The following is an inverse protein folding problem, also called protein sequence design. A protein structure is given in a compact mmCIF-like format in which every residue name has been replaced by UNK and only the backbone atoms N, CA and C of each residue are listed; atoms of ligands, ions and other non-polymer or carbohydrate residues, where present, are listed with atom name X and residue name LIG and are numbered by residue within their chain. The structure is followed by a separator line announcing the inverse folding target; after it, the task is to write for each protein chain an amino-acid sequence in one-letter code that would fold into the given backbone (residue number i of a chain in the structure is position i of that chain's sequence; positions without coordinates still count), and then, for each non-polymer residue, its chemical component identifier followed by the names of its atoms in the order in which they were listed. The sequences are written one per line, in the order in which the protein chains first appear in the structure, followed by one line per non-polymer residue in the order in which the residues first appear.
data_IF_194248348483
#
_entry.id   IF_194248348483
#
_cell.length_a   1.000
_cell.length_b   1.000
_cell.length_c   1.000
_cell.angle_alpha   90.00
_cell.angle_beta   90.00
_cell.angle_gamma   90.00
#
_symmetry.space_group_name_H-M   'P 1'
#
loop_
_entity.id
_entity.type
_entity.pdbx_description
1 polymer ?
#
# COMPACT_ATOMS: atom_id res chain seq x y z
N UNK A 1 14.46 -7.86 15.66
CA UNK A 1 15.23 -7.21 16.44
C UNK A 1 16.65 -7.26 16.76
N UNK A 2 17.38 -6.54 15.97
CA UNK A 2 19.02 -6.65 16.02
C UNK A 2 19.35 -6.24 17.36
N UNK A 3 20.44 -6.73 18.03
CA UNK A 3 20.97 -6.34 19.58
C UNK A 3 21.43 -5.07 19.02
N UNK A 4 21.72 -4.10 20.10
CA UNK A 4 22.58 -3.48 19.95
C UNK A 4 24.30 -3.41 20.26
N UNK A 5 25.31 -2.79 19.79
CA UNK A 5 26.89 -3.24 20.58
C UNK A 5 26.78 -3.28 21.40
N UNK A 6 26.38 -2.41 22.60
CA UNK A 6 26.18 -2.67 23.94
C UNK A 6 25.14 -4.01 24.23
N UNK A 7 24.65 -4.33 24.30
CA UNK A 7 23.94 -5.56 24.45
C UNK A 7 24.77 -6.93 24.01
N UNK A 8 25.53 -6.54 22.64
CA UNK A 8 26.23 -7.55 22.27
C UNK A 8 27.49 -7.77 23.20
N UNK A 9 28.42 -6.25 23.44
CA UNK A 9 29.12 -6.50 24.38
C UNK A 9 29.04 -7.63 25.58
N UNK A 10 27.95 -6.74 26.22
CA UNK A 10 27.51 -7.80 27.28
C UNK A 10 26.97 -8.79 27.16
N UNK A 11 26.77 -9.44 25.92
CA UNK A 11 26.88 -10.81 25.88
C UNK A 11 27.71 -12.05 25.87
N UNK A 12 28.52 -11.00 24.56
CA UNK A 12 29.89 -11.75 24.86
C UNK A 12 30.45 -12.03 26.13
N UNK A 13 31.19 -10.84 26.69
CA UNK A 13 31.15 -11.25 28.33
C UNK A 13 30.72 -11.93 29.25
N UNK A 14 28.82 -12.58 29.40
CA UNK A 14 28.17 -13.30 29.44
C UNK A 14 28.59 -14.36 29.34
N UNK A 15 28.65 -14.71 28.09
CA UNK A 15 28.95 -16.59 27.68
C UNK A 15 30.70 -16.12 27.74
N UNK A 16 31.63 -15.77 27.94
CA UNK A 16 32.45 -15.92 28.13
C UNK A 16 33.52 -16.16 26.96
N UNK A 17 32.97 -15.61 25.72
CA UNK A 17 33.37 -15.91 24.26
C UNK A 17 34.76 -14.98 24.26
N UNK A 18 35.80 -15.52 23.44
CA UNK A 18 36.76 -15.35 23.25
C UNK A 18 36.89 -14.32 22.35
N UNK A 19 38.05 -13.78 22.01
CA UNK A 19 38.46 -12.31 21.31
C UNK A 19 37.64 -12.18 20.07
N UNK A 20 38.40 -13.53 19.67
CA UNK A 20 38.18 -13.61 18.16
C UNK A 20 36.44 -14.25 18.10
N UNK A 21 35.96 -14.41 18.60
CA UNK A 21 34.69 -15.04 18.34
C UNK A 21 33.82 -13.76 18.78
N UNK A 22 33.97 -12.76 19.87
CA UNK A 22 33.09 -11.32 19.85
C UNK A 22 33.52 -10.51 18.89
N UNK A 23 34.84 -10.99 18.08
CA UNK A 23 35.06 -9.70 16.84
C UNK A 23 34.70 -10.09 15.75
N UNK A 24 34.15 -11.72 15.48
CA UNK A 24 33.28 -11.78 14.40
C UNK A 24 31.71 -11.55 14.12
N UNK A 25 31.10 -11.72 15.79
CA UNK A 25 29.78 -11.10 16.19
C UNK A 25 29.44 -9.94 15.98
N UNK A 26 30.47 -9.18 16.10
CA UNK A 26 30.38 -7.70 15.93
C UNK A 26 30.53 -7.19 13.99
N UNK A 27 31.37 -8.07 13.44
CA UNK A 27 31.74 -8.09 12.18
C UNK A 27 30.22 -8.40 11.73
N UNK A 28 29.52 -9.44 12.11
CA UNK A 28 28.16 -10.12 11.71
C UNK A 28 27.29 -9.01 12.11
N UNK A 29 27.27 -8.25 12.99
CA UNK A 29 26.38 -7.09 13.36
C UNK A 29 26.61 -5.79 12.29
N UNK A 30 27.67 -5.67 12.30
CA UNK A 30 27.82 -4.65 11.49
C UNK A 30 27.21 -5.01 9.97
N UNK A 31 27.48 -6.11 9.47
CA UNK A 31 27.35 -6.63 8.33
C UNK A 31 25.73 -6.01 8.05
N UNK A 32 25.09 -6.85 9.12
CA UNK A 32 23.55 -6.88 8.91
C UNK A 32 22.92 -5.63 9.42
N UNK A 33 23.18 -4.37 10.40
CA UNK A 33 23.28 -3.22 10.14
C UNK A 33 23.61 -2.59 8.51
N UNK A 34 24.45 -2.80 7.97
CA UNK A 34 24.93 -2.18 7.09
C UNK A 34 23.82 -2.83 5.90
N UNK A 35 23.26 -4.12 5.91
CA UNK A 35 22.63 -4.60 4.74
C UNK A 35 20.68 -3.99 5.25
N UNK A 36 20.36 -3.71 6.40
CA UNK A 36 19.46 -3.13 7.08
C UNK A 36 19.46 -1.67 6.41
N UNK A 37 20.77 -1.08 6.36
CA UNK A 37 20.55 0.58 5.87
C UNK A 37 21.09 0.72 4.29
N UNK A 38 21.55 -0.20 3.64
CA UNK A 38 21.15 -0.60 2.21
C UNK A 38 20.01 -0.83 1.63
N UNK A 39 18.93 -1.24 2.12
CA UNK A 39 17.67 -1.50 2.18
C UNK A 39 17.12 -0.04 2.45
N UNK A 40 17.28 0.67 3.33
CA UNK A 40 17.15 2.01 3.82
C UNK A 40 17.44 3.18 2.79
N UNK A 41 18.73 2.99 1.98
CA UNK A 41 18.84 3.86 1.44
C UNK A 41 18.15 3.76 -0.25
N UNK A 42 17.52 3.06 -0.46
CA UNK A 42 16.75 3.22 -1.29
C UNK A 42 15.41 3.72 -0.96
N UNK A 43 15.50 4.19 -0.22
CA UNK A 43 14.24 5.36 0.82
C UNK A 43 14.51 6.78 0.94
N UNK A 44 15.22 7.29 -0.59
CA UNK A 44 15.72 8.01 -1.46
C UNK A 44 14.56 8.75 -2.10
N UNK A 45 13.92 7.60 -2.52
CA UNK A 45 12.34 8.77 -3.61
C UNK A 45 11.15 8.84 -2.71
N UNK A 46 10.46 9.79 -2.83
CA UNK A 46 9.49 9.72 -2.19
C UNK A 46 8.36 8.81 -2.36
N UNK A 47 7.57 8.46 -1.35
CA UNK A 47 6.52 7.49 -1.56
C UNK A 47 5.57 7.86 -2.87
N UNK A 48 5.76 6.85 -3.66
CA UNK A 48 5.44 7.17 -5.56
C UNK A 48 6.08 6.37 -6.30
N UNK A 49 7.38 6.77 -6.78
CA UNK A 49 8.16 7.21 -7.81
C UNK A 49 8.68 5.80 -7.78
N UNK A 50 8.85 4.53 -7.49
CA UNK A 50 9.61 3.72 -7.93
C UNK A 50 8.07 2.71 -8.02
N UNK A 51 7.11 2.90 -7.63
CA UNK A 51 5.91 2.25 -7.53
C UNK A 51 5.72 2.82 -9.16
N UNK A 52 5.69 3.91 -9.09
CA UNK A 52 5.30 4.33 -10.70
C UNK A 52 6.33 3.75 -12.13
N UNK A 53 7.50 3.32 -11.86
CA UNK A 53 8.07 2.87 -12.96
C UNK A 53 8.08 1.27 -13.60
N UNK A 54 7.92 0.45 -12.34
CA UNK A 54 7.30 -0.76 -12.46
C UNK A 54 5.97 -0.82 -12.39
N UNK A 55 5.18 -0.37 -11.88
CA UNK A 55 3.68 -0.35 -13.06
C UNK A 55 3.54 0.09 -14.17
N UNK A 56 4.29 1.00 -14.34
CA UNK A 56 4.16 1.90 -15.88
C UNK A 56 4.91 0.82 -16.88
N UNK A 57 6.18 0.39 -16.74
CA UNK A 57 6.70 -0.96 -17.50
C UNK A 57 5.72 -2.25 -17.64
N UNK A 58 4.57 -2.35 -16.74
CA UNK A 58 4.14 -4.25 -16.40
C UNK A 58 2.78 -4.08 -17.15
N UNK A 59 2.92 -5.24 -18.13
CA UNK A 59 1.57 -5.42 -18.35
C UNK A 59 0.56 -5.87 -18.25
N UNK A 60 0.87 -6.22 -16.96
CA UNK A 60 -0.30 -6.90 -15.49
C UNK A 60 0.23 -6.29 -14.68
N UNK A 61 -0.71 -5.76 -13.85
CA UNK A 61 -0.92 -5.18 -12.81
C UNK A 61 -1.84 -5.75 -11.44
N UNK A 62 -1.62 -6.48 -10.85
CA UNK A 62 -2.04 -7.34 -9.96
C UNK A 62 -1.96 -6.70 -8.05
N UNK A 63 -2.96 -5.66 -7.75
CA UNK A 63 -2.77 -5.04 -6.37
C UNK A 63 -3.77 -5.71 -5.32
N UNK A 64 -3.40 -6.16 -4.14
CA UNK A 64 -3.94 -6.55 -3.28
C UNK A 64 -3.79 -5.13 -2.13
N UNK A 65 -4.95 -4.58 -1.52
CA UNK A 65 -5.07 -3.49 -0.23
C UNK A 65 -5.80 -4.20 0.90
N UNK A 66 -5.48 -3.98 1.82
CA UNK A 66 -6.61 -3.93 3.12
C UNK A 66 -6.48 -2.89 4.40
N UNK A 67 -5.79 -1.70 3.19
CA UNK A 67 -5.83 -0.13 4.16
C UNK A 67 -6.02 0.73 3.88
N UNK A 68 -5.48 1.11 3.05
CA UNK A 68 -5.07 2.52 1.66
C UNK A 68 -6.01 1.77 0.69
N UNK A 69 -6.55 3.02 0.15
CA UNK A 69 -6.99 2.21 -1.82
C UNK A 69 -5.47 2.67 -2.45
N UNK A 70 -5.48 1.71 -3.35
CA UNK A 70 -4.29 1.58 -4.62
C UNK A 70 -4.06 3.22 -4.87
N UNK A 71 -3.62 3.81 -5.07
CA UNK A 71 -2.50 4.73 -5.77
C UNK A 71 -3.82 4.75 -7.34
N UNK A 72 -3.48 4.20 -8.16
CA UNK A 72 -3.94 3.74 -9.37
C UNK A 72 -5.58 4.09 -9.71
N UNK A 73 -6.45 3.88 -8.05
CA UNK A 73 -7.80 3.99 -7.91
C UNK A 73 -8.12 4.95 -7.37
N UNK A 74 -7.29 5.94 -6.81
CA UNK A 74 -7.61 6.79 -6.08
C UNK A 74 -8.02 8.48 -6.50
N UNK A 75 -9.06 9.47 -5.81
CA UNK A 75 -9.48 10.51 -6.66
C UNK A 75 -8.52 11.65 -6.37
N UNK A 76 -8.30 12.87 -7.13
CA UNK A 76 -7.20 13.12 -6.68
C UNK A 76 -7.35 14.24 -5.64
N UNK A 77 -8.91 14.06 -4.97
CA UNK A 77 -9.06 15.00 -3.45
C UNK A 77 -8.56 13.42 -2.66
N UNK A 78 -8.89 12.54 -2.84
CA UNK A 78 -8.29 11.32 -1.90
C UNK A 78 -7.06 10.62 -2.05
N UNK A 79 -6.15 11.20 -2.98
CA UNK A 79 -4.37 11.42 -3.15
C UNK A 79 -4.02 12.61 -2.21
N UNK A 80 -4.78 13.68 -3.06
CA UNK A 80 -4.54 15.34 -1.69
C UNK A 80 -4.20 14.78 -0.20
N UNK A 81 -5.20 14.40 0.06
CA UNK A 81 -5.20 13.49 1.85
C UNK A 81 -4.24 12.78 2.21
N UNK A 82 -3.42 12.22 1.44
CA UNK A 82 -2.60 11.17 1.67
C UNK A 82 -1.45 12.07 1.42
N UNK A 83 -1.41 12.83 0.84
CA UNK A 83 -0.02 13.91 0.54
C UNK A 83 -0.25 14.60 1.52
N UNK A 84 -1.28 15.38 1.87
CA UNK A 84 -0.89 16.12 3.03
C UNK A 84 -0.84 15.88 4.81
N UNK A 85 -1.24 14.36 4.59
CA UNK A 85 -0.32 13.80 5.90
C UNK A 85 0.97 13.31 5.70
N UNK A 86 1.86 13.58 5.06
CA UNK A 86 3.25 13.70 4.70
C UNK A 86 3.77 14.90 6.09
N UNK A 87 4.50 14.63 6.57
CA UNK A 87 5.30 15.43 7.82
C UNK A 87 5.82 17.20 7.27
N UNK A 88 6.32 16.86 5.84
CA UNK A 88 6.74 17.83 5.17
C UNK A 88 5.83 18.31 4.08
N UNK A 89 4.97 18.42 4.30
CA UNK A 89 3.78 18.60 3.08
C UNK A 89 3.74 20.30 2.90
N UNK A 90 3.62 20.58 1.50
CA UNK A 90 3.40 22.06 1.18
C UNK A 90 2.32 21.95 0.69
N UNK A 91 1.45 22.95 0.38
CA UNK A 91 0.31 23.28 -0.57
C UNK A 91 1.13 22.96 -2.32
N UNK A 92 2.21 23.55 -2.80
CA UNK A 92 2.92 23.21 -3.85
C UNK A 92 3.67 21.98 -4.09
N UNK A 93 4.04 21.03 -3.04
CA UNK A 93 4.64 19.51 -2.84
C UNK A 93 3.39 18.98 -3.39
N UNK A 94 2.36 18.99 -2.13
CA UNK A 94 0.90 17.92 -2.58
C UNK A 94 0.31 18.44 -3.55
N UNK A 95 0.54 19.97 -4.35
CA UNK A 95 -0.17 19.62 -6.11
C UNK A 95 0.38 19.32 -6.87
N UNK A 96 1.75 19.10 -6.95
CA UNK A 96 2.44 18.50 -7.95
C UNK A 96 2.31 17.12 -7.97
N UNK A 97 2.43 16.72 -6.49
CA UNK A 97 2.32 15.32 -6.33
C UNK A 97 0.83 14.50 -6.91
N UNK A 98 -0.14 15.26 -6.71
CA UNK A 98 -1.69 14.95 -6.70
C UNK A 98 -1.42 14.81 -8.48
N UNK A 99 -0.85 16.27 -9.24
CA UNK A 99 -0.97 16.16 -10.29
C UNK A 99 -0.16 14.79 -11.39
N UNK A 100 0.74 14.53 -10.82
CA UNK A 100 1.81 13.36 -11.44
C UNK A 100 0.67 11.99 -11.09
N UNK A 101 0.13 11.67 -10.21
CA UNK A 101 -0.68 11.17 -9.60
C UNK A 101 -1.75 10.64 -10.65
N UNK A 102 -2.11 11.36 -10.80
CA UNK A 102 -3.35 11.48 -11.82
C UNK A 102 -3.18 11.43 -13.14
N UNK A 103 -2.20 11.97 -13.84
CA UNK A 103 -1.67 11.68 -14.91
C UNK A 103 -1.08 9.95 -14.85
N UNK A 104 -0.97 9.19 -13.75
CA UNK A 104 -0.34 7.90 -13.99
C UNK A 104 -1.26 6.78 -14.38
N UNK A 105 -2.63 7.70 -13.78
CA UNK A 105 -3.95 6.38 -14.28
C UNK A 105 -4.60 6.46 -15.20
N UNK A 106 -4.17 7.24 -16.57
CA UNK A 106 -3.84 6.89 -17.72
C UNK A 106 -3.40 5.36 -18.17
N UNK A 107 -2.33 5.15 -17.46
CA UNK A 107 -2.46 3.41 -17.91
C UNK A 107 -3.46 2.66 -16.96
N UNK A 108 -4.83 2.48 -17.14
CA UNK A 108 -5.71 1.86 -16.70
C UNK A 108 -6.37 1.93 -17.79
N UNK A 109 -6.21 3.07 -18.89
CA UNK A 109 -7.27 2.99 -20.16
C UNK A 109 -6.40 2.33 -21.34
N UNK A 110 -5.00 1.74 -20.78
CA UNK A 110 -3.96 1.49 -22.26
C UNK A 110 -4.54 0.31 -22.61
N UNK A 111 -4.71 0.02 -23.88
CA UNK A 111 -5.46 -0.84 -24.17
C UNK A 111 -3.84 -2.04 -24.15
N UNK A 112 -4.49 -3.52 -24.12
CA UNK A 112 -3.20 -4.26 -23.47
C UNK A 112 -3.00 -4.84 -22.72
N UNK A 113 -2.92 -3.62 -21.54
CA UNK A 113 -3.09 -3.71 -19.83
C UNK A 113 -3.98 -4.19 -19.30
N UNK A 114 -3.93 -5.53 -18.34
CA UNK A 114 -4.93 -5.53 -17.67
C UNK A 114 -4.63 -5.12 -16.01
N UNK A 115 -5.38 -4.77 -15.60
CA UNK A 115 -5.22 -4.29 -14.13
C UNK A 115 -5.87 -4.97 -13.13
N UNK A 116 -5.97 -6.06 -11.94
CA UNK A 116 -6.50 -6.26 -11.23
C UNK A 116 -6.28 -5.97 -9.52
N UNK A 117 -7.46 -5.39 -9.16
CA UNK A 117 -7.27 -4.69 -7.86
C UNK A 117 -8.05 -5.59 -7.12
N UNK A 118 -7.80 -6.27 -5.99
CA UNK A 118 -8.19 -6.91 -4.78
C UNK A 118 -8.55 -6.27 -3.39
N UNK A 119 -9.59 -5.64 -2.98
CA UNK A 119 -9.91 -4.34 -1.85
C UNK A 119 -10.32 -5.66 -0.75
N UNK A 120 -9.84 -5.48 0.97
CA UNK A 120 -10.92 -5.70 1.81
C UNK A 120 -12.42 -4.96 1.94
N UNK A 121 -13.50 -5.00 2.33
CA UNK A 121 -14.10 -4.13 2.39
C UNK A 121 -13.94 -2.82 3.45
N UNK A 122 -12.70 -3.20 4.34
CA UNK A 122 -12.33 -1.96 5.24
C UNK A 122 -11.88 -0.78 4.25
N UNK A 123 -11.02 -1.30 3.47
CA UNK A 123 -10.73 0.14 2.79
C UNK A 123 -11.46 0.66 2.26
N UNK A 124 -12.90 0.26 1.94
CA UNK A 124 -13.81 0.91 1.43
C UNK A 124 -14.56 1.88 2.20
N UNK A 125 -14.41 1.44 3.72
CA UNK A 125 -15.30 1.74 4.83
C UNK A 125 -14.26 2.91 5.74
N UNK A 126 -12.92 2.94 5.86
CA UNK A 126 -12.06 4.10 6.38
C UNK A 126 -11.92 5.18 5.23
N UNK A 127 -12.61 6.19 5.61
CA UNK A 127 -12.59 7.43 5.47
C UNK A 127 -11.03 8.41 5.88
N UNK A 128 -10.49 8.70 5.01
CA UNK A 128 -9.59 9.58 5.52
C UNK A 128 -10.10 11.00 5.45
N UNK A 129 -10.13 12.20 6.48
CA UNK A 129 -11.34 13.04 6.12
C UNK A 129 -12.82 13.08 6.49
N UNK A 130 -13.45 13.55 5.24
CA UNK A 130 -15.03 13.66 5.10
C UNK A 130 -15.81 12.39 4.86
N UNK A 131 -16.84 12.03 5.21
CA UNK A 131 -17.79 11.18 4.16
C UNK A 131 -17.46 11.97 2.94
N UNK A 132 -18.26 13.15 2.54
CA UNK A 132 -17.75 13.51 0.95
C UNK A 132 -16.89 13.19 0.19
N UNK A 133 -15.94 12.59 1.18
CA UNK A 133 -14.45 12.66 -0.08
C UNK A 133 -14.44 11.24 -0.18
N UNK A 134 -14.78 10.36 0.52
CA UNK A 134 -15.09 8.70 0.33
C UNK A 134 -16.18 8.59 -0.69
N UNK A 135 -17.68 9.54 -0.87
CA UNK A 135 -18.86 9.23 -1.87
C UNK A 135 -17.63 9.15 -3.17
N UNK A 136 -16.75 10.71 -3.17
CA UNK A 136 -16.34 10.84 -4.41
C UNK A 136 -15.34 10.04 -4.78
N UNK A 137 -14.95 9.49 -4.18
CA UNK A 137 -13.86 8.21 -4.67
C UNK A 137 -14.37 6.86 -4.67
N UNK A 138 -15.78 6.45 -4.15
CA UNK A 138 -16.41 5.31 -4.68
C UNK A 138 -17.35 5.61 -5.91
N UNK A 139 -17.89 6.84 -6.02
CA UNK A 139 -17.99 7.27 -7.72
C UNK A 139 -17.26 6.68 -8.72
N UNK A 140 -15.70 7.29 -8.54
CA UNK A 140 -14.70 6.79 -9.02
C UNK A 140 -14.46 5.42 -9.07
N UNK A 141 -14.26 4.51 -7.98
CA UNK A 141 -14.45 3.37 -8.53
C UNK A 141 -15.75 2.82 -8.97
N UNK A 142 -16.86 3.12 -9.14
CA UNK A 142 -17.74 2.57 -9.83
C UNK A 142 -17.63 2.80 -11.71
N UNK A 143 -17.20 4.40 -11.79
CA UNK A 143 -16.64 4.52 -13.43
C UNK A 143 -15.31 3.38 -13.42
N UNK A 144 -14.38 3.14 -12.96
CA UNK A 144 -13.22 2.69 -13.48
C UNK A 144 -13.71 0.65 -13.77
N UNK A 145 -14.52 0.66 -12.28
CA UNK A 145 -15.08 -0.59 -12.47
C UNK A 145 -15.64 -1.09 -13.86
N UNK A 146 -16.13 -0.21 -14.56
CA UNK A 146 -16.62 -0.32 -16.05
C UNK A 146 -15.72 -0.79 -17.14
N UNK A 147 -14.52 -0.32 -16.97
CA UNK A 147 -13.44 0.03 -17.32
C UNK A 147 -12.92 -1.98 -18.18
N UNK A 148 -12.93 -2.13 -19.32
CA UNK A 148 -12.20 -3.59 -19.72
C UNK A 148 -10.99 -3.90 -19.68
N UNK A 149 -10.40 -2.97 -19.19
CA UNK A 149 -8.50 -3.04 -19.04
C UNK A 149 -8.79 -3.62 -17.27
N UNK A 150 -10.06 -3.38 -16.31
CA UNK A 150 -9.62 -3.10 -14.94
C UNK A 150 -11.06 -4.60 -14.66
N UNK A 151 -9.98 -5.17 -13.44
CA UNK A 151 -10.65 -6.06 -12.72
C UNK A 151 -10.83 -5.90 -11.14
N UNK A 152 -11.79 -5.32 -11.00
CA UNK A 152 -12.39 -4.78 -9.60
C UNK A 152 -13.01 -6.03 -8.86
N UNK A 153 -12.05 -6.38 -7.59
CA UNK A 153 -12.68 -7.67 -6.53
C UNK A 153 -12.76 -6.61 -4.71
N UNK A 154 -13.67 -6.79 -4.08
CA UNK A 154 -13.38 -6.89 -2.86
C UNK A 154 -13.91 -8.34 -2.12
N UNK A 155 -13.03 -8.28 -1.29
CA UNK A 155 -13.49 -9.44 0.00
C UNK A 155 -14.91 -8.88 1.18
N UNK A 156 -15.80 -9.07 1.00
CA UNK A 156 -16.51 -8.94 1.79
C UNK A 156 -16.65 -8.78 3.11
N UNK A 157 -16.57 -7.81 4.36
CA UNK A 157 -16.66 -8.02 5.82
C UNK A 157 -17.40 -9.75 6.35
N UNK A 158 -18.20 -10.09 5.59
CA UNK A 158 -19.08 -11.08 5.69
C UNK A 158 -18.59 -12.54 4.96
N UNK A 159 -17.42 -12.80 4.95
CA UNK A 159 -16.79 -13.37 4.18
C UNK A 159 -15.39 -13.67 4.97
N UNK A 160 -14.92 -15.01 5.52
CA UNK A 160 -13.17 -15.46 6.24
C UNK A 160 -12.65 -14.93 5.13
N UNK A 161 -11.32 -14.03 5.55
CA UNK A 161 -10.28 -13.76 4.73
C UNK A 161 -8.86 -15.22 4.70
N UNK A 162 -8.99 -15.57 3.29
CA UNK A 162 -8.11 -16.49 3.92
C UNK A 162 -6.44 -17.14 4.39
N UNK A 163 -5.62 -15.71 4.70
CA UNK A 163 -4.92 -15.47 5.55
C UNK A 163 -4.79 -13.91 6.12
N UNK A 164 -4.49 -13.66 6.99
CA UNK A 164 -4.51 -12.08 7.58
C UNK A 164 -3.56 -11.25 6.76
N UNK A 165 -4.64 -10.17 6.08
CA UNK A 165 -3.52 -9.32 5.66
C UNK A 165 -2.59 -8.50 6.90
N UNK A 166 -1.47 -8.30 6.56
CA UNK A 166 -0.26 -7.38 6.99
C UNK A 166 -0.11 -6.04 6.52
N UNK A 167 -0.32 -6.02 5.29
CA UNK A 167 -0.03 -5.00 4.34
C UNK A 167 -0.62 -5.15 2.94
N UNK A 168 -0.95 -4.02 2.31
CA UNK A 168 -1.20 -4.16 0.20
C UNK A 168 0.29 -4.18 -0.20
N UNK A 169 0.36 -4.79 -0.95
CA UNK A 169 1.30 -4.97 -2.11
C UNK A 169 0.92 -4.62 -3.53
N UNK A 170 1.55 -4.52 -4.69
CA UNK A 170 1.38 -4.87 -6.02
C UNK A 170 2.03 -5.26 -6.69
N UNK A 171 1.42 -6.36 -7.30
CA UNK A 171 2.73 -7.24 -8.40
C UNK A 171 2.41 -6.54 -9.94
N UNK A 172 4.07 -6.62 -10.41
CA UNK A 172 4.27 -6.30 -11.75
C UNK A 172 4.47 -7.00 -12.62
N UNK A 173 3.77 -7.50 -13.60
CA UNK A 173 3.80 -8.77 -14.13
C UNK A 173 4.07 -9.97 -13.38
N UNK A 174 5.25 -11.15 -13.44
CA UNK A 174 5.81 -12.17 -12.72
C UNK A 174 7.17 -11.30 -12.62
N UNK A 175 7.74 -10.43 -12.51
CA UNK A 175 8.84 -9.70 -12.27
C UNK A 175 9.18 -8.87 -10.90
N UNK A 176 8.31 -8.44 -10.11
CA UNK A 176 8.39 -7.54 -9.14
C UNK A 176 7.16 -7.41 -8.21
N UNK A 177 7.57 -7.36 -7.33
CA UNK A 177 6.23 -6.68 -5.93
C UNK A 177 6.73 -5.85 -5.51
N UNK A 178 5.91 -4.77 -5.15
CA UNK A 178 6.19 -3.81 -4.81
C UNK A 178 5.02 -3.59 -2.96
N UNK A 179 5.49 -2.79 -2.51
CA UNK A 179 4.98 -2.66 -1.25
C UNK A 179 5.49 -1.64 -0.10
N UNK A 180 4.20 -0.58 -0.21
CA UNK A 180 4.49 0.83 0.27
C UNK A 180 4.40 0.77 1.57
N UNK A 181 5.12 1.18 2.45
CA UNK A 181 5.24 1.57 3.76
C UNK A 181 5.59 2.86 3.93
N UNK A 182 5.35 3.48 5.55
CA UNK A 182 5.34 4.79 5.98
C UNK A 182 6.46 5.30 5.62
N UNK A 183 7.84 4.33 5.77
CA UNK A 183 9.38 4.23 5.51
C UNK A 183 9.59 5.32 4.07
N UNK A 184 8.82 4.39 3.33
CA UNK A 184 9.49 4.15 1.67
C UNK A 184 8.44 3.46 1.15
N UNK A 185 9.10 2.74 -0.11
CA UNK A 185 8.66 1.84 -0.98
C UNK A 185 9.56 0.47 -0.81
N UNK A 186 8.92 -0.61 -1.07
CA UNK A 186 10.33 -1.55 -0.96
C UNK A 186 9.76 -2.29 -2.48
N UNK A 187 10.76 -2.62 -3.24
CA UNK A 187 10.38 -3.28 -4.46
C UNK A 187 11.50 -4.64 -4.36
N UNK A 188 11.11 -5.69 -4.26
CA UNK A 188 11.09 -7.08 -4.67
C UNK A 188 11.74 -7.71 -5.53
N UNK A 189 12.31 -7.76 -6.52
CA UNK A 189 12.45 -8.71 -8.04
C UNK A 189 12.82 -10.25 -7.56
N UNK A 190 12.77 -10.32 -6.13
CA UNK A 190 13.75 -12.00 -5.93
C UNK A 190 12.07 -12.94 -6.54
N UNK A 191 12.67 -13.70 -7.24
CA UNK A 191 11.25 -14.50 -7.77
C UNK A 191 11.01 -15.99 -6.68
N UNK A 192 11.33 -16.14 -5.76
CA UNK A 192 11.00 -16.56 -4.82
C UNK A 192 10.04 -16.05 -4.14
N UNK A 193 10.15 -14.71 -3.61
CA UNK A 193 9.79 -13.47 -2.75
C UNK A 193 8.07 -13.56 -4.13
N UNK A 194 8.71 -12.86 -4.78
CA UNK A 194 7.50 -12.66 -5.76
C UNK A 194 6.48 -13.99 -6.08
N UNK A 195 6.72 -15.24 -6.65
CA UNK A 195 5.84 -16.34 -6.29
C UNK A 195 5.38 -16.59 -4.98
N UNK A 196 5.80 -16.32 -3.62
CA UNK A 196 5.18 -16.20 -2.31
C UNK A 196 3.76 -15.44 -2.78
N UNK A 197 4.08 -13.78 -3.33
CA UNK A 197 3.01 -12.78 -3.21
C UNK A 197 1.87 -13.26 -4.16
N UNK A 198 2.38 -13.93 -5.53
CA UNK A 198 1.32 -14.28 -6.03
C UNK A 198 0.31 -15.14 -5.74
N UNK A 199 1.14 -16.96 -5.11
CA UNK A 199 0.12 -17.86 -4.13
C UNK A 199 -0.91 -16.77 -3.49
N UNK A 200 -0.28 -16.01 -2.41
CA UNK A 200 -0.85 -14.44 -1.35
C UNK A 200 -2.18 -14.17 -2.33
N UNK A 201 -1.63 -13.74 -3.08
CA UNK A 201 -2.91 -12.89 -4.39
C UNK A 201 -3.82 -13.78 -4.96
N UNK A 202 -3.63 -14.92 -5.44
CA UNK A 202 -4.44 -15.36 -5.76
C UNK A 202 -5.59 -15.92 -4.84
N UNK A 203 -5.38 -16.23 -3.49
CA UNK A 203 -5.79 -16.59 -2.22
C UNK A 203 -6.67 -15.64 -1.78
N UNK A 204 -6.94 -14.10 -2.06
CA UNK A 204 -7.00 -13.19 -1.87
C UNK A 204 -8.43 -12.86 -2.58
N UNK A 205 -8.02 -13.06 -3.94
CA UNK A 205 -8.39 -13.23 -5.12
C UNK A 205 -9.58 -14.08 -5.23
N UNK A 206 -9.34 -15.40 -4.69
CA UNK A 206 -10.54 -15.93 -4.75
C UNK A 206 -11.75 -15.79 -3.37
N UNK A 207 -11.30 -15.34 -2.65
CA UNK A 207 -12.07 -14.80 -1.04
C UNK A 207 -13.11 -13.98 -1.83
N UNK A 208 -12.64 -12.98 -2.90
CA UNK A 208 -13.07 -11.63 -3.23
C UNK A 208 -14.17 -11.76 -4.46
N UNK A 209 -15.40 -11.05 -4.33
CA UNK A 209 -16.53 -10.99 -5.35
C UNK A 209 -15.95 -10.22 -6.34
N UNK A 210 -16.67 -9.97 -7.86
CA UNK A 210 -16.43 -9.29 -8.74
C UNK A 210 -17.50 -8.43 -9.22
N UNK A 211 -18.08 -7.17 -10.37
CA UNK A 211 -18.47 -7.21 -11.08
C UNK A 211 -20.15 -7.18 -10.39
N UNK A 212 -21.12 -7.14 -10.50
CA UNK A 212 -22.21 -6.66 -9.92
C UNK A 212 -22.04 -6.55 -8.96
N UNK A 213 -21.94 -7.92 -8.12
CA UNK A 213 -21.44 -7.90 -6.62
C UNK A 213 -20.77 -6.75 -6.08
N UNK A 214 -19.79 -6.32 -6.39
CA UNK A 214 -19.28 -5.46 -6.06
C UNK A 214 -20.17 -3.73 -6.02
N UNK A 215 -20.28 -3.63 -7.21
CA UNK A 215 -21.10 -2.45 -7.53
C UNK A 215 -22.16 -2.43 -6.34
N UNK A 216 -22.97 -2.94 -6.36
CA UNK A 216 -24.16 -3.34 -5.39
C UNK A 216 -23.54 -2.87 -3.44
N UNK A 217 -22.07 -3.50 -3.66
CA UNK A 217 -21.36 -3.24 -2.60
C UNK A 217 -21.18 -2.07 -2.27
N UNK A 218 -20.74 -1.09 -3.41
CA UNK A 218 -19.95 0.03 -3.52
C UNK A 218 -21.65 1.15 -3.21
N UNK A 219 -22.36 0.88 -3.65
CA UNK A 219 -23.80 1.36 -4.04
C UNK A 219 -24.40 1.35 -2.14
N UNK A 220 -23.89 0.26 -1.34
CA UNK A 220 -24.34 0.19 -0.06
C UNK A 220 -23.80 1.04 0.90
N UNK A 221 -22.33 0.76 0.55
CA UNK A 221 -21.20 1.83 1.33
C UNK A 221 -21.50 2.96 1.45
N UNK A 222 -21.42 3.63 -0.26
CA UNK A 222 -22.35 4.68 -0.13
C UNK A 222 -23.51 5.24 0.66
N UNK A 223 -24.49 4.29 0.44
CA UNK A 223 -25.95 4.72 1.14
C UNK A 223 -25.81 4.97 2.60
N UNK A 224 -24.54 4.33 3.57
CA UNK A 224 -24.27 3.87 4.56
C UNK A 224 -23.43 5.52 5.21
N UNK A 225 -22.49 6.18 4.03
CA UNK A 225 -21.58 6.91 4.23
C UNK A 225 -22.65 8.68 3.95
N UNK A 226 -23.77 8.35 3.32
CA UNK A 226 -24.78 9.57 3.23
C UNK A 226 -25.45 9.68 4.79
N UNK A 227 -26.00 8.43 5.43
CA UNK A 227 -26.64 8.57 6.55
C UNK A 227 -25.56 8.93 7.52
N UNK A 228 -24.00 8.59 7.77
CA UNK A 228 -22.93 9.06 8.60
C UNK A 228 -23.19 10.73 8.30
N UNK A 229 -22.91 11.47 7.35
CA UNK A 229 -22.43 12.80 6.93
C UNK A 229 -23.91 13.62 7.32
N UNK A 230 -24.88 12.79 7.83
CA UNK A 230 -25.66 13.66 8.79
C UNK A 230 -25.62 13.40 10.14
N UNK A 231 -24.52 12.58 10.84
CA UNK A 231 -24.89 12.68 12.18
C UNK A 231 -23.44 12.98 12.91
N UNK A 232 -22.66 13.02 11.93
CA UNK A 232 -21.62 13.08 12.07
C UNK A 232 -20.57 14.50 12.09
N UNK A 233 -20.99 15.32 13.67
CA UNK A 233 -20.28 16.23 13.87
C UNK A 233 -18.47 16.18 13.71
N UNK A 234 -17.64 17.46 12.77
CA UNK A 234 -16.63 17.38 12.68
C UNK A 234 -16.08 17.62 14.14
N UNK A 235 -15.33 16.35 14.59
CA UNK A 235 -14.54 16.47 15.62
C UNK A 235 -13.21 17.10 14.89
N UNK A 236 -12.62 18.27 14.85
CA UNK A 236 -11.29 18.38 14.36
C UNK A 236 -10.50 17.93 14.47
N UNK A 237 -9.74 17.70 12.76
CA UNK A 237 -8.44 16.76 13.19
C UNK A 237 -8.14 17.86 13.73
N UNK A 238 -7.46 16.95 14.78
CA UNK A 238 -6.09 17.33 15.74
C UNK A 238 -4.82 17.52 15.01
N UNK A 239 -4.72 18.50 14.88
CA UNK A 239 -3.26 18.95 14.62
C UNK A 239 -2.12 18.00 14.99
N UNK A 240 -1.58 17.16 14.17
CA UNK A 240 -0.44 16.19 14.82
C UNK A 240 1.08 16.83 14.55
N UNK A 241 0.92 18.20 15.28
CA UNK A 241 1.99 19.39 15.56
C UNK A 241 2.13 18.91 16.92
N UNK A 242 3.06 17.99 17.55
CA UNK A 242 3.81 18.09 19.19
C UNK A 242 5.53 18.33 18.82
#
# INVERSE_FOLDING_TARGET
MVPSVDVLDRLCRALNLDESAARELRDLLVAVESAIATDSEAEGLPAGLVVDDAVRGARSVRSFQCVVLPSLLQSAEYARHVFESAPDATAESVGRAVAARVERQSVLYEPGRESVFVLTEAVLRTWPGTPALMLAQLDRLLAVESLSTVRLGVIPWRRPVPLLPRHGFTLCDEQAVVIEAFTGERVSVDSAEVAAYEETFDRFQGAAVFGGEVRELLLRVMKELRELGDTVTPRGIIPLHA
#
